data_IF_705413598629
#
_entry.id   IF_705413598629
#
_cell.length_a   1.000
_cell.length_b   1.000
_cell.length_c   1.000
_cell.angle_alpha   90.00
_cell.angle_beta   90.00
_cell.angle_gamma   90.00
#
_symmetry.space_group_name_H-M   'P 1'
#
loop_
_entity.id
_entity.type
_entity.pdbx_description
1 polymer ?
#
# COMPACT_ATOMS: atom_id res chain seq x y z
N UNK A 1 37.92 46.58 -23.12
CA UNK A 1 37.23 44.75 -23.05
C UNK A 1 37.82 43.87 -22.10
N UNK A 2 38.63 44.10 -21.84
CA UNK A 2 39.54 42.94 -20.77
C UNK A 2 38.81 42.71 -19.66
N UNK A 3 38.65 44.27 -19.00
CA UNK A 3 38.00 44.27 -17.47
C UNK A 3 36.48 43.86 -17.77
N UNK A 4 35.38 43.88 -18.49
CA UNK A 4 34.13 43.07 -19.11
C UNK A 4 33.96 41.72 -18.87
N UNK A 5 35.14 41.27 -19.19
CA UNK A 5 34.99 39.69 -18.87
C UNK A 5 35.73 39.42 -17.51
N UNK A 6 36.77 40.16 -16.89
CA UNK A 6 36.93 39.69 -15.67
C UNK A 6 35.63 39.79 -14.70
N UNK A 7 34.81 40.90 -14.86
CA UNK A 7 33.99 40.68 -14.04
C UNK A 7 32.37 39.78 -14.42
N UNK A 8 32.84 39.39 -16.30
CA UNK A 8 31.55 38.31 -16.01
C UNK A 8 32.13 36.51 -15.44
N UNK A 9 33.68 36.35 -15.34
CA UNK A 9 33.94 35.21 -14.76
C UNK A 9 33.78 35.38 -13.38
N UNK A 10 34.04 36.68 -12.87
CA UNK A 10 34.03 36.55 -11.38
C UNK A 10 32.25 36.72 -10.99
N UNK A 11 31.39 36.90 -11.74
CA UNK A 11 29.72 36.66 -11.47
C UNK A 11 29.11 35.29 -11.57
N UNK A 12 30.06 34.32 -12.27
CA UNK A 12 29.86 33.41 -13.00
C UNK A 12 30.62 32.16 -11.57
N UNK A 13 32.01 33.01 -10.99
CA UNK A 13 32.01 31.92 -9.82
C UNK A 13 31.35 32.32 -8.83
N UNK A 14 30.95 33.37 -8.62
CA UNK A 14 29.83 33.59 -7.00
C UNK A 14 28.49 33.10 -7.44
N UNK A 15 28.09 33.35 -8.59
CA UNK A 15 26.49 32.63 -8.81
C UNK A 15 26.91 31.28 -8.42
N UNK A 16 27.69 30.70 -9.25
CA UNK A 16 27.65 28.72 -8.84
C UNK A 16 28.29 28.53 -7.52
N UNK A 17 28.93 29.49 -6.62
CA UNK A 17 29.03 28.96 -5.30
C UNK A 17 27.80 29.24 -4.40
N UNK A 18 27.01 30.46 -4.66
CA UNK A 18 25.53 30.84 -3.87
C UNK A 18 24.80 29.49 -4.59
N UNK A 19 24.73 29.27 -5.75
CA UNK A 19 24.05 28.15 -6.23
C UNK A 19 24.12 26.94 -5.85
N UNK A 20 25.45 26.69 -5.76
CA UNK A 20 25.33 25.15 -4.74
C UNK A 20 25.16 24.86 -3.50
N UNK A 21 25.38 26.54 -2.75
CA UNK A 21 25.29 26.37 -1.50
C UNK A 21 23.45 25.90 -1.09
N UNK A 22 22.65 26.87 -2.41
CA UNK A 22 21.58 27.19 -1.49
C UNK A 22 21.00 25.68 -2.52
N UNK A 23 21.39 25.39 -3.66
CA UNK A 23 20.86 23.57 -3.86
C UNK A 23 21.53 22.71 -2.71
N UNK A 24 22.36 22.34 -2.31
CA UNK A 24 22.72 21.55 -1.37
C UNK A 24 21.75 21.55 -0.04
N UNK A 25 20.92 22.71 0.53
CA UNK A 25 20.09 22.93 1.51
C UNK A 25 19.11 22.53 1.65
N UNK A 26 18.52 22.74 0.11
CA UNK A 26 16.84 22.56 -0.51
C UNK A 26 16.95 21.02 -0.74
N UNK A 27 17.82 20.69 -1.44
CA UNK A 27 18.08 18.91 -1.87
C UNK A 27 17.99 17.80 -1.08
N UNK A 28 18.87 18.73 0.03
CA UNK A 28 19.00 17.39 1.54
C UNK A 28 17.21 17.64 2.34
N UNK A 29 16.48 19.26 2.55
CA UNK A 29 15.55 19.18 3.46
C UNK A 29 14.57 18.00 2.28
N UNK A 30 14.58 18.24 0.87
CA UNK A 30 13.29 17.53 0.57
C UNK A 30 13.66 15.82 0.29
N UNK A 31 15.12 15.62 -0.27
CA UNK A 31 15.53 14.30 0.65
C UNK A 31 14.61 13.69 1.48
N UNK A 32 15.36 14.16 2.93
CA UNK A 32 14.72 13.45 3.95
C UNK A 32 13.29 14.04 3.79
N UNK A 33 12.34 14.65 3.78
CA UNK A 33 11.14 14.58 3.73
C UNK A 33 10.11 13.66 2.97
N UNK A 34 10.71 13.55 1.38
CA UNK A 34 9.92 12.42 0.88
C UNK A 34 10.78 11.15 1.11
N UNK A 35 11.93 10.85 1.61
CA UNK A 35 12.15 9.70 2.87
C UNK A 35 11.09 8.80 3.28
N UNK A 36 10.75 10.18 4.58
CA UNK A 36 10.14 9.73 5.49
C UNK A 36 9.02 10.08 5.03
N UNK A 37 8.51 10.09 4.41
CA UNK A 37 6.62 9.82 3.49
C UNK A 37 6.60 8.70 2.97
N UNK A 38 7.87 8.09 2.43
CA UNK A 38 8.15 6.85 1.90
C UNK A 38 8.03 5.17 2.91
N UNK A 39 8.66 5.83 4.37
CA UNK A 39 9.24 5.13 5.00
C UNK A 39 7.56 4.69 5.83
N UNK A 40 6.71 5.65 5.94
CA UNK A 40 5.82 5.83 6.70
C UNK A 40 4.48 5.22 6.15
N UNK A 41 4.50 4.98 4.60
CA UNK A 41 3.82 4.19 3.89
C UNK A 41 4.10 2.92 3.85
N UNK A 42 5.13 2.30 3.95
CA UNK A 42 5.29 1.27 3.46
C UNK A 42 5.28 0.72 4.72
N UNK A 43 5.20 1.01 5.72
CA UNK A 43 4.61 0.39 7.55
C UNK A 43 3.68 0.78 7.53
N UNK A 44 2.91 1.47 7.02
CA UNK A 44 1.35 1.11 7.35
C UNK A 44 0.94 0.02 6.36
N UNK A 45 1.26 0.10 5.03
CA UNK A 45 0.84 -1.15 4.48
C UNK A 45 1.61 -2.80 5.18
N UNK A 46 2.30 -2.61 5.64
CA UNK A 46 3.25 -3.48 6.26
C UNK A 46 1.92 -4.39 7.55
N UNK A 47 1.95 -2.92 8.41
CA UNK A 47 0.87 -3.59 8.90
C UNK A 47 -0.10 -3.45 8.82
N UNK A 48 -0.90 -3.30 7.69
CA UNK A 48 -2.28 -3.69 7.27
C UNK A 48 -2.37 -4.76 6.49
N UNK A 49 -1.25 -5.29 6.07
CA UNK A 49 -1.05 -7.05 5.70
C UNK A 49 -0.92 -7.74 6.85
N UNK A 50 -0.09 -7.35 7.95
CA UNK A 50 0.18 -8.20 8.93
C UNK A 50 -0.75 -8.51 9.72
N UNK A 51 -2.09 -7.15 10.02
CA UNK A 51 -3.30 -7.19 10.59
C UNK A 51 -4.36 -8.44 9.74
N UNK A 52 -4.31 -8.66 8.04
CA UNK A 52 -4.82 -9.32 7.06
C UNK A 52 -4.24 -10.80 7.48
N UNK A 53 -3.64 -11.00 7.43
CA UNK A 53 -2.85 -12.27 7.99
C UNK A 53 -3.23 -12.90 9.51
N UNK A 54 -3.11 -11.97 10.40
CA UNK A 54 -3.70 -12.78 11.32
C UNK A 54 -5.11 -12.45 11.98
N UNK A 55 -6.12 -11.55 10.75
CA UNK A 55 -7.42 -11.78 11.12
C UNK A 55 -7.42 -13.18 10.05
N UNK A 56 -7.30 -13.59 8.95
CA UNK A 56 -7.15 -14.81 8.53
C UNK A 56 -6.73 -16.13 9.50
N UNK A 57 -5.99 -15.98 10.45
CA UNK A 57 -5.12 -17.07 10.85
C UNK A 57 -6.14 -17.27 12.18
N UNK A 58 -6.84 -16.35 12.98
CA UNK A 58 -7.93 -16.58 13.60
C UNK A 58 -9.16 -16.40 12.91
N UNK A 59 -9.72 -16.53 12.24
CA UNK A 59 -11.16 -16.05 11.33
C UNK A 59 -11.57 -17.55 11.61
N UNK A 60 -12.90 -17.66 12.76
CA UNK A 60 -12.89 -19.23 12.88
C UNK A 60 -14.12 -19.69 11.68
N UNK A 61 -14.95 -18.19 10.89
CA UNK A 61 -15.73 -19.08 9.72
C UNK A 61 -15.03 -19.19 8.15
N UNK A 62 -13.95 -18.77 8.69
CA UNK A 62 -12.85 -19.08 7.01
C UNK A 62 -13.13 -20.72 6.94
N UNK A 63 -13.17 -21.74 8.00
CA UNK A 63 -13.51 -23.22 7.75
C UNK A 63 -14.78 -23.43 7.79
N UNK A 64 -15.47 -23.08 7.70
CA UNK A 64 -16.91 -23.21 7.44
C UNK A 64 -17.75 -22.43 6.27
N UNK A 65 -17.09 -23.38 5.55
CA UNK A 65 -17.08 -23.42 4.00
C UNK A 65 -18.09 -24.86 3.58
N UNK A 66 -17.97 -25.17 4.67
CA UNK A 66 -19.29 -26.82 4.62
C UNK A 66 -20.76 -25.84 4.62
N UNK A 67 -21.73 -25.45 3.66
CA UNK A 67 -23.19 -25.65 3.72
C UNK A 67 -23.78 -26.68 5.14
N UNK A 68 -24.25 -26.35 5.94
CA UNK A 68 -24.37 -27.19 6.76
C UNK A 68 -26.11 -28.11 6.31
N UNK A 69 -26.35 -27.30 5.34
CA UNK A 69 -27.50 -28.08 4.88
C UNK A 69 -26.89 -28.51 2.82
N UNK A 70 -25.94 -28.47 2.93
CA UNK A 70 -24.97 -28.45 1.74
C UNK A 70 -25.42 -29.55 1.17
N UNK A 71 -25.87 -30.97 1.60
CA UNK A 71 -26.71 -32.00 0.81
C UNK A 71 -27.89 -32.86 1.02
N UNK A 72 -28.29 -32.29 1.97
CA UNK A 72 -29.22 -32.27 2.85
C UNK A 72 -30.80 -32.17 2.15
N UNK A 73 -31.39 -32.61 0.74
CA UNK A 73 -32.38 -32.44 0.35
C UNK A 73 -32.91 -33.83 0.12
N UNK A 74 -33.27 -35.00 1.72
CA UNK A 74 -33.90 -35.81 2.01
C UNK A 74 -34.95 -35.19 1.97
N UNK A 75 -36.22 -35.33 1.22
CA UNK A 75 -37.44 -35.04 1.21
C UNK A 75 -38.17 -36.04 2.06
N UNK A 76 -38.65 -35.91 3.00
CA UNK A 76 -39.02 -37.07 3.99
C UNK A 76 -40.34 -37.86 3.63
N UNK A 77 -40.86 -37.30 1.98
CA UNK A 77 -42.12 -37.34 1.82
C UNK A 77 -42.06 -38.35 -0.01
N UNK A 78 -40.55 -38.67 -0.09
CA UNK A 78 -39.90 -39.34 -1.35
C UNK A 78 -40.20 -40.71 -1.13
N UNK A 79 -40.87 -41.25 -0.34
CA UNK A 79 -41.32 -42.75 -0.39
C UNK A 79 -42.74 -43.02 0.11
N UNK A 80 -43.76 -42.04 -0.01
CA UNK A 80 -45.76 -41.90 1.09
C UNK A 80 -45.43 -42.36 -0.67
N UNK A 81 -46.33 -43.23 -0.61
CA UNK A 81 -47.50 -43.30 -1.67
C UNK A 81 -48.97 -43.18 -1.58
N UNK A 82 -48.94 -41.50 -1.65
CA UNK A 82 -50.00 -41.04 -1.63
C UNK A 82 -51.36 -41.24 -2.16
N UNK A 83 -51.68 -42.77 -2.60
CA UNK A 83 -52.98 -43.38 -3.27
C UNK A 83 -53.05 -44.33 -2.37
N UNK A 84 -54.23 -44.48 -1.33
CA UNK A 84 -55.32 -45.28 -0.84
C UNK A 84 -56.31 -46.26 -1.65
N UNK A 85 -56.14 -46.32 -2.52
CA UNK A 85 -56.77 -46.80 -3.82
C UNK A 85 -56.63 -47.26 -4.55
N UNK A 86 -54.77 -47.39 -4.69
CA UNK A 86 -54.09 -48.28 -5.83
C UNK A 86 -53.71 -50.00 -5.01
#
# INVERSE_FOLDING_TARGET
>A
MMAQWGVAVAALIVGLGAGYYYGGSVGRARGVADGVAQEKQAQADRTAAAEREAAKAVNPFEQAAGNPLGNTSANPFENVKVNPFK
#
